data_IF_025609465798
#
_entry.id   IF_025609465798
#
_cell.length_a   1.000
_cell.length_b   1.000
_cell.length_c   1.000
_cell.angle_alpha   90.00
_cell.angle_beta   90.00
_cell.angle_gamma   90.00
#
_symmetry.space_group_name_H-M   'P 1'
#
loop_
_entity.id
_entity.type
_entity.pdbx_description
1 polymer ?
#
# COMPACT_ATOMS: atom_id res chain seq x y z
N UNK A 1 -16.36 2.94 0.02
CA UNK A 1 -15.23 2.66 0.97
C UNK A 1 -14.31 2.51 0.72
N UNK A 2 -13.41 3.47 1.42
CA UNK A 2 -11.75 3.40 1.14
C UNK A 2 -11.32 1.77 1.87
N UNK A 3 -10.85 1.14 0.47
CA UNK A 3 -10.34 -0.53 0.78
C UNK A 3 -9.22 -0.24 1.77
N UNK A 4 -8.80 -0.48 2.96
CA UNK A 4 -7.60 -0.44 3.80
C UNK A 4 -6.62 -1.24 3.02
N UNK A 5 -5.26 -1.14 2.68
CA UNK A 5 -4.25 -1.83 1.79
C UNK A 5 -4.34 -1.84 0.43
N UNK A 6 -5.08 -0.62 -0.35
CA UNK A 6 -5.18 -0.74 -1.66
C UNK A 6 -4.27 -1.06 -2.84
N UNK A 7 -3.31 -0.66 -2.16
CA UNK A 7 -1.87 -0.56 -2.84
C UNK A 7 -1.23 -1.63 -2.80
N UNK A 8 -1.32 -2.42 -1.72
CA UNK A 8 -1.46 -4.27 -1.77
C UNK A 8 -1.40 -4.98 -2.77
N UNK A 9 -3.43 -4.50 -2.55
CA UNK A 9 -3.83 -5.41 -3.79
C UNK A 9 -3.64 -5.10 -5.09
N UNK A 10 -3.70 -3.82 -5.62
CA UNK A 10 -3.25 -3.19 -6.72
C UNK A 10 -1.89 -3.71 -7.49
N UNK A 11 -0.96 -3.63 -6.33
CA UNK A 11 0.30 -4.68 -6.52
C UNK A 11 0.14 -6.12 -7.14
N UNK A 12 -0.64 -6.79 -6.33
CA UNK A 12 -0.85 -8.21 -6.72
C UNK A 12 -1.58 -8.18 -7.94
N UNK A 13 -2.62 -7.53 -8.25
CA UNK A 13 -2.97 -7.66 -9.07
C UNK A 13 -2.67 -7.32 -10.74
N UNK A 14 -1.49 -6.42 -10.37
CA UNK A 14 -0.71 -5.85 -11.69
C UNK A 14 0.72 -7.17 -11.74
N UNK A 15 0.36 -8.14 -11.41
CA UNK A 15 1.51 -9.25 -11.04
C UNK A 15 2.71 -9.00 -10.61
N UNK A 16 3.16 -7.46 -9.51
CA UNK A 16 4.63 -7.27 -9.59
C UNK A 16 5.13 -8.59 -7.99
N UNK A 17 4.07 -8.85 -7.57
CA UNK A 17 4.05 -9.79 -6.72
C UNK A 17 3.25 -10.86 -6.05
N UNK A 18 3.58 -12.10 -5.05
CA UNK A 18 2.19 -12.62 -5.02
C UNK A 18 1.65 -12.47 -3.59
N UNK A 19 0.42 -12.77 -3.39
CA UNK A 19 -0.05 -12.87 -1.81
C UNK A 19 -0.15 -14.10 -1.23
N UNK A 20 -0.52 -14.71 0.42
CA UNK A 20 -0.41 -15.82 1.04
C UNK A 20 -1.95 -16.01 0.46
N UNK A 21 -2.25 -17.15 -0.16
CA UNK A 21 -3.95 -18.01 -0.75
C UNK A 21 -4.75 -17.59 0.16
N UNK A 22 -4.74 -17.12 1.55
CA UNK A 22 -5.40 -16.60 2.63
C UNK A 22 -5.94 -15.59 2.67
N UNK A 23 -5.28 -14.82 1.86
CA UNK A 23 -5.44 -13.13 1.69
C UNK A 23 -6.23 -12.68 0.62
N UNK A 24 -5.53 -13.97 -0.59
CA UNK A 24 -6.25 -13.82 -2.01
C UNK A 24 -7.83 -14.82 -1.64
N UNK A 25 -8.32 -15.22 -0.62
CA UNK A 25 -9.43 -15.79 -0.69
C UNK A 25 -10.43 -15.01 0.21
N UNK A 26 -9.64 -14.22 1.17
CA UNK A 26 -10.18 -13.31 1.76
C UNK A 26 -10.82 -11.81 1.18
N UNK A 27 -10.01 -11.99 -0.40
CA UNK A 27 -9.74 -10.61 -0.94
C UNK A 27 -10.97 -11.04 -2.35
N UNK A 28 -11.29 -12.51 -2.56
CA UNK A 28 -12.57 -13.17 -3.25
C UNK A 28 -13.86 -13.20 -2.34
N UNK A 29 -13.63 -12.98 -1.19
CA UNK A 29 -15.33 -13.26 -0.56
C UNK A 29 -15.43 -11.50 -0.53
N UNK A 30 -14.23 -10.19 -0.27
CA UNK A 30 -14.91 -8.88 -0.54
C UNK A 30 -15.39 -8.62 -2.15
N UNK A 31 -14.65 -9.15 -2.92
CA UNK A 31 -14.88 -9.22 -4.18
C UNK A 31 -16.82 -9.26 -5.00
N UNK A 32 -16.97 -10.97 -4.16
CA UNK A 32 -18.16 -11.81 -4.27
C UNK A 32 -19.04 -10.11 -3.77
N UNK A 33 -18.86 -10.02 -2.70
CA UNK A 33 -19.82 -8.87 -2.07
C UNK A 33 -19.84 -7.76 -2.67
N UNK A 34 -19.30 -7.20 -3.30
CA UNK A 34 -19.19 -6.13 -4.29
C UNK A 34 -19.92 -6.33 -5.59
N UNK A 35 -19.93 -7.56 -6.18
CA UNK A 35 -20.63 -8.11 -7.17
C UNK A 35 -21.74 -8.40 -7.00
N UNK A 36 -22.01 -8.77 -5.39
CA UNK A 36 -23.61 -9.51 -5.13
C UNK A 36 -24.46 -7.52 -5.06
N UNK A 37 -23.86 -6.73 -4.50
CA UNK A 37 -24.36 -5.38 -4.75
C UNK A 37 -25.09 -5.14 -5.90
N UNK A 38 -23.74 -5.25 -6.65
CA UNK A 38 -24.14 -4.49 -8.55
C UNK A 38 -24.65 -5.61 -9.47
N UNK A 39 -25.16 -7.21 -9.31
CA UNK A 39 -26.27 -7.92 -9.14
C UNK A 39 -27.67 -7.66 -9.65
N UNK A 40 -27.80 -7.08 -7.89
CA UNK A 40 -29.09 -6.59 -7.76
C UNK A 40 -29.20 -5.25 -7.66
N UNK A 41 -29.04 -4.21 -9.05
CA UNK A 41 -29.60 -3.27 -9.10
C UNK A 41 -31.35 -2.93 -8.73
N UNK A 42 -31.16 -2.12 -7.69
CA UNK A 42 -32.62 -1.88 -7.08
C UNK A 42 -33.95 -2.43 -8.19
N UNK A 43 -34.67 -3.19 -7.76
CA UNK A 43 -35.82 -2.96 -8.74
C UNK A 43 -36.11 -1.69 -9.20
N UNK A 44 -37.15 -0.88 -10.07
CA UNK A 44 -37.65 0.27 -9.85
C UNK A 44 -38.54 0.25 -9.26
N UNK A 45 -38.63 -0.01 -7.92
CA UNK A 45 -40.02 0.13 -6.70
C UNK A 45 -39.99 1.55 -6.32
N UNK A 46 -39.29 2.58 -6.63
CA UNK A 46 -38.73 4.08 -6.74
C UNK A 46 -39.33 4.62 -8.02
N UNK A 47 -39.53 3.96 -9.47
CA UNK A 47 -40.17 4.45 -10.37
C UNK A 47 -41.80 3.77 -10.33
N UNK A 48 -41.82 2.48 -9.96
CA UNK A 48 -43.50 2.30 -9.72
C UNK A 48 -43.60 2.58 -8.52
N UNK A 49 -43.43 3.27 -7.49
CA UNK A 49 -43.93 3.48 -6.47
C UNK A 49 -44.22 5.42 -7.16
N UNK A 50 -43.27 5.62 -7.63
CA UNK A 50 -43.94 7.30 -8.56
C UNK A 50 -44.32 7.23 -9.73
N UNK A 51 -44.97 5.60 -10.43
CA UNK A 51 -45.91 5.74 -11.37
C UNK A 51 -46.97 5.35 -10.58
N UNK A 52 -47.42 5.07 -9.44
CA UNK A 52 -48.45 4.73 -8.67
C UNK A 52 -48.95 5.89 -7.76
N UNK A 53 -47.67 7.00 -7.79
CA UNK A 53 -48.16 8.47 -6.97
C UNK A 53 -49.29 9.50 -8.15
N UNK A 54 -48.26 9.24 -9.39
CA UNK A 54 -48.08 9.82 -10.63
C UNK A 54 -49.95 8.99 -10.87
N UNK A 55 -50.51 8.16 -11.03
CA UNK A 55 -51.65 7.93 -11.36
C UNK A 55 -52.85 8.16 -10.75
N UNK A 56 -52.30 8.25 -8.90
CA UNK A 56 -53.31 9.11 -7.91
C UNK A 56 -53.50 10.23 -8.17
N UNK A 57 -52.38 11.07 -8.43
CA UNK A 57 -53.01 12.44 -8.98
C UNK A 57 -53.47 12.69 -10.15
N UNK A 58 -53.67 11.76 -11.11
CA UNK A 58 -54.25 11.86 -11.99
C UNK A 58 -55.64 11.02 -12.12
N UNK A 59 -56.22 11.19 -10.93
CA UNK A 59 -57.52 10.41 -10.53
C UNK A 59 -57.98 8.73 -11.27
N UNK A 60 -56.91 8.02 -10.52
CA UNK A 60 -56.95 6.69 -11.35
C UNK A 60 -56.01 6.13 -10.03
N UNK A 61 -57.13 5.46 -8.97
CA UNK A 61 -56.39 5.16 -7.76
C UNK A 61 -55.88 3.80 -8.19
N UNK A 62 -54.66 3.49 -7.42
CA UNK A 62 -54.56 2.17 -7.66
C UNK A 62 -55.01 0.84 -6.78
N UNK A 63 -54.65 -0.15 -7.30
CA UNK A 63 -55.50 -1.41 -6.53
C UNK A 63 -54.77 -1.64 -5.30
N UNK A 64 -55.43 -1.84 -3.76
CA UNK A 64 -54.53 -2.18 -2.78
C UNK A 64 -53.89 -3.38 -3.03
N UNK A 65 -54.34 -4.17 -3.99
CA UNK A 65 -53.06 -5.49 -4.34
C UNK A 65 -51.75 -5.12 -4.84
N UNK A 66 -52.12 -4.11 -5.66
CA UNK A 66 -51.17 -3.51 -6.01
C UNK A 66 -49.89 -2.75 -5.24
N UNK A 67 -50.52 -2.16 -4.21
CA UNK A 67 -49.74 -1.37 -3.28
C UNK A 67 -48.81 -2.44 -2.00
N UNK A 68 -49.70 -3.28 -2.01
CA UNK A 68 -49.27 -4.28 -0.83
C UNK A 68 -48.15 -5.19 -1.81
N UNK A 69 -47.97 -5.49 -3.09
CA UNK A 69 -46.84 -6.22 -3.73
C UNK A 69 -45.99 -5.17 -3.86
N UNK A 70 -46.05 -3.79 -4.01
CA UNK A 70 -44.87 -3.36 -3.90
C UNK A 70 -44.39 -2.87 -2.53
N UNK A 71 -45.25 -2.26 -1.66
CA UNK A 71 -44.78 -2.44 -0.36
C UNK A 71 -43.68 -3.84 0.31
N UNK A 72 -44.23 -5.44 -0.62
CA UNK A 72 -43.55 -6.45 -0.37
C UNK A 72 -42.48 -6.66 -0.77
N UNK A 73 -41.79 -6.25 -2.12
CA UNK A 73 -41.01 -5.53 -3.19
C UNK A 73 -40.00 -4.99 -2.31
N UNK A 74 -40.53 -3.33 -1.96
CA UNK A 74 -39.44 -2.41 -0.93
C UNK A 74 -38.68 -3.47 0.09
N UNK A 75 -39.98 -3.80 0.82
CA UNK A 75 -39.11 -5.00 2.18
C UNK A 75 -38.14 -5.64 1.95
N UNK A 76 -37.96 -6.65 0.79
CA UNK A 76 -37.42 -7.48 0.17
C UNK A 76 -36.29 -7.23 -0.38
N UNK A 77 -36.12 -5.30 -0.64
CA UNK A 77 -34.75 -5.14 -1.30
C UNK A 77 -34.40 -4.18 -0.13
N UNK A 78 -35.28 -3.93 0.80
CA UNK A 78 -34.36 -3.37 1.89
C UNK A 78 -33.49 -4.21 2.32
N UNK A 79 -34.17 -5.25 3.07
CA UNK A 79 -33.50 -6.25 3.59
C UNK A 79 -32.31 -7.49 2.73
N UNK A 80 -32.48 -7.35 1.10
CA UNK A 80 -31.37 -7.45 0.73
C UNK A 80 -30.16 -6.52 0.65
N UNK A 81 -30.37 -4.87 0.69
CA UNK A 81 -29.10 -4.53 0.53
C UNK A 81 -28.71 -4.21 2.02
N UNK A 82 -29.49 -4.68 2.83
CA UNK A 82 -28.94 -4.54 4.24
C UNK A 82 -28.23 -5.71 4.32
N UNK A 83 -28.45 -7.04 4.03
CA UNK A 83 -27.73 -8.15 3.96
C UNK A 83 -26.26 -8.20 3.02
N UNK A 84 -26.38 -6.93 2.09
CA UNK A 84 -24.95 -6.97 1.23
C UNK A 84 -24.19 -5.98 1.63
N UNK A 85 -24.45 -4.74 2.42
CA UNK A 85 -24.01 -4.08 2.85
C UNK A 85 -23.35 -4.76 4.62
N UNK A 86 -23.78 -5.71 5.21
CA UNK A 86 -23.21 -6.24 6.21
C UNK A 86 -22.34 -7.34 5.53
N UNK A 87 -22.68 -7.98 4.47
CA UNK A 87 -21.46 -9.25 4.14
C UNK A 87 -20.29 -8.39 3.65
N UNK A 88 -20.27 -7.14 2.69
CA UNK A 88 -19.27 -6.15 1.90
C UNK A 88 -18.04 -5.76 3.74
N UNK A 89 -19.18 -5.17 4.25
CA UNK A 89 -18.53 -5.07 5.82
C UNK A 89 -17.79 -5.84 6.08
N UNK A 90 -18.48 -7.11 6.53
CA UNK A 90 -17.92 -8.37 6.92
C UNK A 90 -16.66 -9.00 6.37
N UNK A 91 -16.38 -9.13 5.34
CA UNK A 91 -15.49 -9.26 4.08
C UNK A 91 -14.46 -8.31 3.93
N UNK A 92 -14.68 -7.03 4.22
CA UNK A 92 -13.27 -6.29 4.43
C UNK A 92 -12.76 -6.15 5.63
N UNK A 93 -13.37 -6.47 6.93
CA UNK A 93 -12.78 -6.58 8.44
C UNK A 93 -11.69 -7.90 8.50
N UNK A 94 -12.97 -8.89 7.77
CA UNK A 94 -11.85 -9.97 7.56
C UNK A 94 -10.64 -9.87 6.87
N UNK A 95 -10.76 -9.36 5.46
CA UNK A 95 -9.72 -9.46 4.81
C UNK A 95 -8.48 -8.31 5.27
N UNK A 96 -8.96 -6.86 6.06
CA UNK A 96 -8.09 -6.67 7.09
C UNK A 96 -7.45 -7.27 8.12
N UNK A 97 -7.68 -8.10 8.61
CA UNK A 97 -7.43 -8.82 9.77
C UNK A 97 -6.41 -10.09 9.60
N UNK A 98 -6.84 -10.44 8.02
CA UNK A 98 -6.22 -11.66 7.68
C UNK A 98 -4.58 -11.24 6.90
N UNK A 99 -4.87 -9.68 6.23
CA UNK A 99 -3.84 -8.98 5.79
C UNK A 99 -2.99 -8.89 7.19
N UNK A 100 -3.24 -8.48 8.40
CA UNK A 100 -2.55 -7.96 9.51
C UNK A 100 -1.96 -9.31 10.56
N UNK A 101 -2.85 -9.92 10.54
CA UNK A 101 -2.51 -11.36 11.04
C UNK A 101 -0.60 -11.97 10.43
N UNK A 102 -1.36 -12.04 8.81
CA UNK A 102 0.11 -12.30 7.82
C UNK A 102 1.18 -11.08 6.98
N UNK A 103 0.86 -10.05 8.20
CA UNK A 103 2.13 -8.86 7.85
C UNK A 103 3.10 -9.17 7.16
N UNK A 104 4.02 -9.89 8.67
CA UNK A 104 5.42 -10.44 8.59
C UNK A 104 5.90 -11.46 7.35
N UNK A 105 4.64 -12.49 7.02
CA UNK A 105 4.83 -13.40 6.20
C UNK A 105 4.91 -12.97 4.88
N UNK A 106 3.82 -11.13 4.58
CA UNK A 106 3.46 -11.01 3.25
C UNK A 106 4.95 -10.02 2.84
N UNK A 107 5.83 -9.61 3.91
CA UNK A 107 7.05 -8.98 3.71
C UNK A 107 7.88 -9.88 3.16
N UNK A 108 8.33 -10.92 4.05
CA UNK A 108 9.48 -11.75 3.92
C UNK A 108 9.32 -12.70 3.02
N UNK A 109 8.09 -13.21 2.31
CA UNK A 109 7.67 -14.65 1.31
C UNK A 109 7.29 -13.91 0.25
N UNK A 110 6.91 -12.94 -0.12
CA UNK A 110 6.01 -12.56 -1.14
C UNK A 110 6.96 -11.19 -1.70
N UNK A 111 6.97 -10.00 -1.02
CA UNK A 111 7.14 -8.59 -1.43
C UNK A 111 8.91 -8.70 -1.04
N UNK A 112 9.96 -9.65 -0.21
CA UNK A 112 11.08 -9.16 0.19
C UNK A 112 11.85 -9.93 -1.89
N UNK A 113 11.27 -10.91 -2.07
CA UNK A 113 11.52 -12.09 -3.06
C UNK A 113 11.43 -11.06 -4.12
N UNK A 114 10.87 -10.66 -4.49
CA UNK A 114 9.88 -9.46 -5.65
C UNK A 114 10.92 -7.97 -5.87
N UNK A 115 10.96 -7.41 -4.20
CA UNK A 115 12.13 -6.26 -4.28
C UNK A 115 13.57 -6.89 -4.70
N UNK A 116 14.26 -7.82 -4.09
CA UNK A 116 15.15 -8.17 -4.58
C UNK A 116 15.53 -8.88 -6.04
N UNK A 117 14.50 -9.11 -6.90
CA UNK A 117 14.47 -9.20 -8.72
C UNK A 117 14.57 -7.97 -8.69
N UNK A 118 13.55 -6.82 -8.53
CA UNK A 118 13.95 -5.94 -9.08
C UNK A 118 15.13 -4.74 -8.86
N UNK A 119 15.25 -5.32 -7.82
CA UNK A 119 17.08 -4.61 -7.42
C UNK A 119 18.35 -5.41 -8.24
N UNK A 120 17.91 -6.93 -8.53
CA UNK A 120 19.05 -7.17 -9.27
C UNK A 120 19.13 -7.15 -10.71
N UNK A 121 17.71 -6.94 -11.29
CA UNK A 121 17.58 -6.41 -12.62
C UNK A 121 18.02 -4.92 -12.64
N UNK A 122 17.95 -4.08 -12.27
CA UNK A 122 18.45 -2.90 -11.71
C UNK A 122 19.74 -2.62 -12.12
N UNK A 123 20.32 -3.68 -11.14
CA UNK A 123 22.07 -3.36 -11.18
C UNK A 123 22.70 -4.25 -12.19
N UNK A 124 21.79 -5.42 -13.01
CA UNK A 124 22.76 -5.63 -14.23
C UNK A 124 22.51 -4.73 -15.17
N UNK A 125 21.47 -3.45 -14.92
CA UNK A 125 21.21 -2.58 -16.42
C UNK A 125 21.44 -0.89 -16.14
N UNK A 126 22.13 -0.96 -14.86
CA UNK A 126 22.96 0.45 -14.05
C UNK A 126 23.71 0.90 -15.02
N UNK A 127 24.68 0.85 -16.05
CA UNK A 127 25.24 0.27 -17.24
C UNK A 127 24.06 1.65 -18.45
N UNK A 128 23.05 1.45 -18.63
CA UNK A 128 22.17 1.94 -19.25
C UNK A 128 21.39 3.01 -19.08
N UNK A 129 21.22 2.60 -17.14
CA UNK A 129 20.39 3.69 -16.99
C UNK A 129 21.53 5.05 -16.74
N UNK A 130 23.20 5.48 -16.63
CA UNK A 130 23.85 6.21 -16.98
C UNK A 130 24.02 7.18 -18.37
N UNK A 131 23.58 5.92 -19.20
CA UNK A 131 22.92 6.88 -20.65
C UNK A 131 21.81 6.81 -21.33
N UNK A 132 20.76 6.98 -20.53
CA UNK A 132 18.95 7.26 -20.48
C UNK A 132 19.12 8.29 -20.16
N UNK A 133 19.89 8.54 -18.86
CA UNK A 133 19.58 10.23 -18.38
C UNK A 133 20.09 11.32 -18.52
N UNK A 134 20.91 11.30 -19.56
CA UNK A 134 21.45 12.09 -20.81
C UNK A 134 20.29 12.52 -21.30
N UNK A 135 19.94 13.23 -21.82
CA UNK A 135 18.96 14.11 -22.56
C UNK A 135 19.38 13.78 -24.27
N UNK A 136 20.57 14.42 -24.15
CA UNK A 136 21.50 14.01 -25.63
C UNK A 136 21.61 12.52 -26.26
N UNK A 137 22.25 11.96 -25.29
CA UNK A 137 22.25 10.31 -25.66
C UNK A 137 21.12 9.28 -26.05
N UNK A 138 19.78 9.86 -25.41
CA UNK A 138 18.41 9.36 -25.47
C UNK A 138 18.30 8.90 -26.74
N UNK A 139 18.49 10.13 -27.50
CA UNK A 139 17.46 9.85 -28.64
C UNK A 139 18.38 8.93 -29.77
N UNK A 140 19.65 9.11 -29.07
CA UNK A 140 21.03 7.80 -29.72
C UNK A 140 20.86 6.51 -29.43
N UNK A 141 19.97 6.05 -28.36
CA UNK A 141 20.01 4.36 -27.85
C UNK A 141 19.89 3.58 -29.23
N UNK A 142 20.40 2.44 -29.50
CA UNK A 142 20.50 1.26 -30.01
C UNK A 142 18.52 1.07 -29.98
N UNK A 143 18.46 -0.34 -31.20
CA UNK A 143 17.10 -1.00 -30.00
C UNK A 143 17.19 -1.88 -28.86
N UNK A 144 19.00 -2.34 -28.72
CA UNK A 144 19.10 -3.77 -27.81
C UNK A 144 18.47 -2.25 -26.71
N UNK A 145 19.42 -1.11 -26.72
CA UNK A 145 19.87 -0.53 -25.36
C UNK A 145 18.27 0.44 -24.93
N UNK A 146 16.95 0.21 -26.05
CA UNK A 146 16.07 0.87 -25.02
C UNK A 146 15.42 -0.06 -24.81
N UNK A 147 15.48 -1.58 -25.47
CA UNK A 147 14.78 -2.50 -24.79
C UNK A 147 15.54 -2.69 -22.90
N UNK A 148 16.64 -2.62 -22.74
CA UNK A 148 16.92 -2.36 -21.91
C UNK A 148 16.53 -1.34 -21.01
N UNK A 149 16.32 0.19 -21.41
CA UNK A 149 15.89 0.90 -20.86
C UNK A 149 14.47 0.87 -20.36
N UNK A 150 13.60 0.09 -20.97
CA UNK A 150 12.20 -0.12 -20.73
C UNK A 150 12.12 -1.35 -19.80
N UNK A 151 13.18 -2.35 -19.39
CA UNK A 151 13.17 -3.57 -18.73
C UNK A 151 13.68 -2.92 -17.37
N UNK A 152 14.06 -1.63 -17.33
CA UNK A 152 14.75 -0.93 -16.05
C UNK A 152 13.41 -0.30 -15.18
N UNK A 153 12.82 0.50 -16.34
CA UNK A 153 11.53 0.94 -16.04
C UNK A 153 10.35 0.35 -15.73
N UNK A 154 10.34 -1.00 -16.07
CA UNK A 154 9.32 -2.02 -15.54
C UNK A 154 9.84 -2.30 -14.24
N UNK A 155 10.78 -2.89 -13.73
CA UNK A 155 11.67 -3.03 -12.75
C UNK A 155 11.50 -1.92 -11.72
N UNK A 156 11.62 -0.47 -11.69
CA UNK A 156 11.29 0.38 -11.35
C UNK A 156 9.73 0.78 -10.47
N UNK A 157 8.78 -0.01 -11.42
CA UNK A 157 7.67 0.31 -11.34
C UNK A 157 7.36 -0.80 -10.23
N UNK A 158 7.96 -2.15 -10.55
CA UNK A 158 7.61 -3.02 -9.50
C UNK A 158 8.66 -2.68 -7.83
N UNK A 159 9.58 -2.15 -8.14
CA UNK A 159 10.18 -1.60 -6.93
C UNK A 159 9.17 -0.99 -6.02
N UNK A 160 8.94 0.52 -7.10
CA UNK A 160 7.64 1.28 -6.39
C UNK A 160 6.48 0.60 -5.60
N UNK A 161 5.85 -0.11 -6.43
CA UNK A 161 4.88 -1.02 -5.84
C UNK A 161 4.82 -2.11 -5.14
N UNK A 162 6.28 -2.59 -4.80
CA UNK A 162 6.88 -3.37 -3.41
C UNK A 162 6.88 -2.57 -2.05
N UNK A 163 7.43 -1.12 -2.23
CA UNK A 163 7.72 -0.11 -1.31
C UNK A 163 6.53 0.57 -1.05
N UNK A 164 5.18 0.87 -2.08
CA UNK A 164 4.22 1.18 -1.42
C UNK A 164 3.28 0.00 -0.77
N UNK A 165 3.51 -1.08 -0.87
CA UNK A 165 3.14 -2.47 -0.56
C UNK A 165 3.39 -2.53 0.96
N UNK A 166 4.65 -2.42 1.32
CA UNK A 166 5.34 -2.45 2.40
C UNK A 166 4.91 -1.31 3.51
N UNK A 167 5.28 -0.31 2.63
CA UNK A 167 4.64 1.09 3.48
C UNK A 167 3.27 1.06 4.51
N UNK A 168 2.41 0.55 3.28
CA UNK A 168 0.69 0.11 3.73
C UNK A 168 0.79 -0.49 4.99
N UNK A 169 2.05 -1.70 5.17
CA UNK A 169 1.89 -2.62 5.85
C UNK A 169 2.51 -2.64 7.38
N UNK A 170 3.32 -1.26 6.88
CA UNK A 170 4.48 -1.23 8.14
C UNK A 170 3.79 0.31 8.87
N UNK A 171 3.11 0.71 8.13
CA UNK A 171 2.61 2.63 8.60
C UNK A 171 2.22 1.76 10.47
N UNK A 172 3.45 2.96 11.25
CA UNK A 172 2.96 3.26 12.20
C UNK A 172 3.01 1.95 13.39
N UNK A 173 3.67 0.61 13.17
CA UNK A 173 4.11 -0.55 13.02
C UNK A 173 5.18 -0.46 13.69
N UNK A 174 6.06 0.46 13.67
CA UNK A 174 7.84 0.34 14.33
C UNK A 174 8.03 1.33 15.56
N UNK A 175 8.38 0.65 16.41
CA UNK A 175 8.39 1.70 18.11
C UNK A 175 9.30 2.33 18.00
N UNK A 176 10.60 2.13 17.55
CA UNK A 176 11.23 3.29 17.59
C UNK A 176 11.65 4.31 16.64
N UNK A 177 11.57 3.17 15.01
CA UNK A 177 11.89 3.84 13.76
C UNK A 177 10.57 4.32 13.51
N UNK A 178 10.14 5.34 13.94
CA UNK A 178 8.42 6.11 13.46
C UNK A 178 9.38 6.60 12.08
N UNK A 179 9.66 7.66 12.21
CA UNK A 179 10.05 8.27 10.71
C UNK A 179 10.55 7.16 9.70
N UNK A 180 10.72 6.61 9.88
CA UNK A 180 10.94 5.24 8.43
C UNK A 180 12.41 5.71 8.11
N UNK A 181 13.45 5.91 8.70
CA UNK A 181 15.42 6.32 8.77
C UNK A 181 15.73 4.93 7.86
N UNK A 182 15.35 3.82 8.43
CA UNK A 182 16.39 2.58 7.73
C UNK A 182 14.81 2.04 7.08
N UNK A 183 13.79 2.42 6.23
CA UNK A 183 12.41 2.16 5.63
C UNK A 183 13.03 1.49 4.41
N UNK A 184 13.61 2.20 4.04
CA UNK A 184 14.47 1.47 2.41
C UNK A 184 15.56 1.11 1.87
N UNK A 185 16.78 1.87 3.00
CA UNK A 185 18.17 1.71 2.93
C UNK A 185 18.65 1.34 4.33
N UNK A 186 18.92 -0.10 4.69
CA UNK A 186 20.17 -0.69 5.55
C UNK A 186 20.83 0.28 5.80
N UNK A 187 21.59 0.68 5.04
CA UNK A 187 23.09 1.73 5.13
C UNK A 187 22.62 2.87 4.34
N UNK A 188 21.46 3.29 5.29
CA UNK A 188 21.46 5.14 5.10
C UNK A 188 22.69 6.02 5.21
N UNK A 189 23.19 5.53 6.76
CA UNK A 189 24.53 6.26 7.11
C UNK A 189 25.64 6.67 6.34
N UNK A 190 25.86 5.55 5.56
CA UNK A 190 26.90 4.92 5.02
C UNK A 190 26.81 5.64 3.19
N UNK A 191 25.77 5.63 2.77
CA UNK A 191 24.76 5.94 1.52
C UNK A 191 24.74 6.91 1.18
N UNK A 192 24.08 7.95 2.80
CA UNK A 192 24.13 9.41 2.40
C UNK A 192 24.20 9.78 3.80
N UNK A 193 26.00 10.48 4.34
CA UNK A 193 26.13 10.47 5.15
C UNK A 193 25.68 11.90 6.13
N UNK A 194 24.92 12.91 4.90
CA UNK A 194 24.86 13.88 5.68
C UNK A 194 23.02 13.92 5.49
N UNK A 195 23.00 12.94 5.48
CA UNK A 195 20.82 12.69 5.50
C UNK A 195 20.07 13.58 6.78
N UNK A 196 20.39 13.93 7.83
CA UNK A 196 20.13 14.92 8.65
C UNK A 196 20.26 16.44 8.44
N UNK A 197 21.31 16.95 7.61
CA UNK A 197 21.71 18.30 7.33
C UNK A 197 21.05 18.57 6.13
N UNK A 198 21.11 17.87 4.94
CA UNK A 198 20.23 18.59 3.42
C UNK A 198 18.76 17.50 3.62
N UNK A 199 17.70 18.27 3.75
CA UNK A 199 16.43 17.72 3.84
C UNK A 199 16.10 17.45 2.64
N UNK A 200 15.70 17.93 0.95
CA UNK A 200 15.65 17.65 -0.50
C UNK A 200 16.45 16.92 -0.89
N UNK A 201 17.72 17.39 -0.85
CA UNK A 201 18.99 17.30 -1.45
C UNK A 201 19.65 15.74 -1.65
N UNK A 202 18.87 14.49 -1.67
CA UNK A 202 19.35 13.32 -2.09
C UNK A 202 20.42 13.21 -2.97
N UNK A 203 21.12 12.11 -2.68
CA UNK A 203 22.55 12.29 -3.47
C UNK A 203 22.23 11.33 -5.05
N UNK A 204 21.17 10.42 -5.03
CA UNK A 204 20.35 10.07 -6.18
C UNK A 204 19.54 10.66 -6.99
N UNK A 205 19.48 10.09 -8.23
CA UNK A 205 18.76 11.18 -9.32
C UNK A 205 17.13 10.92 -8.94
N UNK A 206 16.36 11.88 -9.53
CA UNK A 206 15.16 11.85 -9.46
C UNK A 206 13.86 11.27 -9.93
N UNK A 207 14.49 10.80 -11.16
CA UNK A 207 13.53 9.79 -12.02
C UNK A 207 13.44 8.26 -11.56
N UNK A 208 11.91 7.45 -11.49
CA UNK A 208 12.53 6.20 -10.76
C UNK A 208 13.41 5.33 -11.11
N UNK A 209 13.70 5.17 -12.62
CA UNK A 209 14.60 4.15 -13.02
C UNK A 209 15.57 4.58 -12.66
N UNK A 210 16.10 5.68 -12.95
CA UNK A 210 17.94 5.95 -12.48
C UNK A 210 18.20 6.07 -11.35
N UNK A 211 17.11 6.37 -10.32
CA UNK A 211 17.05 6.40 -8.82
C UNK A 211 17.33 4.85 -8.59
N UNK A 212 16.72 3.89 -8.84
CA UNK A 212 16.64 2.58 -8.86
C UNK A 212 18.00 1.82 -9.16
N UNK A 213 18.67 2.40 -10.25
CA UNK A 213 20.34 1.33 -10.82
C UNK A 213 20.98 2.51 -10.02
N UNK A 214 20.60 3.59 -9.33
CA UNK A 214 21.67 4.52 -8.39
C UNK A 214 21.75 3.33 -6.78
N UNK A 215 20.92 3.53 -6.48
CA UNK A 215 20.31 2.69 -5.42
C UNK A 215 20.97 0.94 -5.25
N UNK A 216 20.70 0.45 -6.42
CA UNK A 216 21.13 -0.73 -6.66
C UNK A 216 22.36 -0.86 -6.73
N UNK A 217 23.56 0.06 -7.22
CA UNK A 217 24.93 0.19 -6.94
C UNK A 217 25.69 0.42 -5.92
N UNK A 218 24.96 1.72 -5.15
CA UNK A 218 25.64 2.82 -4.23
C UNK A 218 24.90 2.63 -2.70
N UNK A 219 23.95 1.78 -2.54
CA UNK A 219 23.30 1.44 -1.89
C UNK A 219 23.21 0.14 -0.88
N UNK A 220 22.23 -0.19 0.24
CA UNK A 220 22.21 -1.66 0.68
C UNK A 220 20.27 -1.68 0.36
N UNK A 221 19.81 -1.33 -0.60
CA UNK A 221 18.24 -1.37 -0.15
C UNK A 221 17.81 -2.86 0.12
N UNK A 222 16.39 -2.71 0.74
CA UNK A 222 16.22 -3.86 1.99
C UNK A 222 14.64 -3.33 2.02
N UNK A 223 13.79 -4.53 2.44
CA UNK A 223 12.68 -4.57 2.41
C UNK A 223 12.51 -5.06 4.14
N UNK A 224 12.16 -4.18 5.27
CA UNK A 224 12.50 -5.48 6.48
C UNK A 224 11.07 -5.14 7.00
N UNK A 225 10.91 -6.20 8.10
CA UNK A 225 9.72 -6.37 9.04
C UNK A 225 9.95 -5.29 9.92
N UNK A 226 9.03 -4.21 10.94
CA UNK A 226 8.80 -3.82 11.50
C UNK A 226 9.93 -3.91 12.62
N UNK A 227 10.25 -5.62 12.92
CA UNK A 227 11.39 -5.45 13.95
C UNK A 227 12.69 -5.30 13.87
N UNK A 228 12.70 -5.99 12.26
CA UNK A 228 14.06 -5.79 11.83
C UNK A 228 14.48 -4.17 11.35
N UNK A 229 13.59 -3.20 11.26
CA UNK A 229 13.56 -1.85 10.92
C UNK A 229 14.22 -1.29 12.69
N UNK A 230 13.43 -1.56 13.56
CA UNK A 230 13.82 -1.06 15.11
C UNK A 230 15.19 -1.66 15.48
N UNK A 231 15.12 -2.92 15.39
CA UNK A 231 16.72 -3.58 15.57
C UNK A 231 17.85 -2.68 14.90
N UNK A 232 17.51 -2.04 13.44
CA UNK A 232 18.42 -1.84 12.73
C UNK A 232 18.60 -0.15 13.47
N UNK A 233 17.40 0.62 13.83
CA UNK A 233 17.54 1.64 14.21
C UNK A 233 18.37 1.37 15.55
N UNK A 234 18.01 0.55 17.06
CA UNK A 234 18.82 0.19 17.67
C UNK A 234 20.20 -0.07 17.62
N UNK A 235 20.83 -0.29 16.58
CA UNK A 235 22.35 -0.75 16.13
C UNK A 235 23.16 0.40 16.12
N UNK A 236 22.27 1.43 15.27
CA UNK A 236 23.15 2.43 14.76
C UNK A 236 22.39 3.65 15.88
N UNK A 237 21.90 4.15 16.75
CA UNK A 237 21.30 4.74 17.47
C UNK A 237 21.41 4.88 18.92
N UNK A 238 21.40 3.22 19.63
CA UNK A 238 21.23 2.68 20.84
C UNK A 238 21.92 3.48 22.14
N UNK A 239 23.02 3.73 21.49
CA UNK A 239 24.63 4.14 22.54
C UNK A 239 24.10 5.12 22.55
N UNK A 240 23.76 6.09 22.02
CA UNK A 240 23.64 7.47 22.08
C UNK A 240 21.97 7.85 22.53
N UNK A 241 21.19 7.00 22.46
CA UNK A 241 20.19 7.74 23.38
C UNK A 241 20.45 6.97 24.61
N UNK A 242 20.94 5.89 25.10
CA UNK A 242 21.14 5.36 26.38
C UNK A 242 21.85 6.25 27.22
N UNK A 243 23.02 7.11 26.48
CA UNK A 243 23.40 8.32 26.79
C UNK A 243 22.83 9.20 27.22
N UNK A 244 22.05 9.75 26.63
CA UNK A 244 20.94 11.01 26.53
C UNK A 244 19.97 10.61 27.77
N UNK A 245 19.50 8.96 27.85
CA UNK A 245 18.55 8.84 28.40
C UNK A 245 19.34 9.18 30.46
N UNK A 246 20.43 8.63 30.57
CA UNK A 246 21.58 8.77 31.32
C UNK A 246 21.91 9.88 31.73
N UNK A 247 21.97 10.97 30.71
CA UNK A 247 22.43 12.06 30.88
C UNK A 247 21.09 13.21 31.36
N UNK A 248 19.99 12.82 31.15
CA UNK A 248 18.41 13.77 31.78
C UNK A 248 18.23 12.45 32.73
N UNK A 249 18.55 11.59 33.70
CA UNK A 249 18.44 10.93 34.53
C UNK A 249 19.10 12.06 35.69
N UNK A 250 20.69 12.01 35.13
CA UNK A 250 21.83 13.08 36.14
C UNK A 250 21.35 14.16 35.88
N UNK A 251 20.67 15.26 35.36
CA UNK A 251 20.20 16.67 34.86
C UNK A 251 18.77 16.58 36.07
N UNK A 252 18.00 15.76 36.33
CA UNK A 252 16.72 15.63 36.76
C UNK A 252 17.40 15.59 38.26
N UNK A 253 18.23 14.51 38.98
CA UNK A 253 18.63 13.88 40.14
C UNK A 253 19.66 15.31 40.34
N UNK A 254 20.71 16.08 40.20
CA UNK A 254 20.85 17.44 40.02
C UNK A 254 20.00 18.42 40.50
N UNK A 255 19.07 18.45 39.22
CA UNK A 255 18.28 19.56 40.04
C UNK A 255 17.08 19.37 40.85
N UNK A 256 17.05 18.33 41.15
CA UNK A 256 16.20 17.90 42.67
C UNK A 256 17.63 17.40 43.81
N UNK A 257 18.37 18.16 43.63
CA UNK A 257 19.14 18.59 45.43
C UNK A 257 19.27 20.27 45.30
N UNK A 258 19.22 20.80 44.60
CA UNK A 258 19.29 22.45 44.55
C UNK A 258 17.85 23.16 44.97
N UNK A 259 16.38 21.90 45.12
CA UNK A 259 15.23 22.62 45.49
C UNK A 259 15.15 22.34 46.66
#
# INVERSE_FOLDING_TARGET
>A
MTIPYAALLEGADSNYYSLPDEVLDARRAVVRADQARDAHPAPDPAARQAELVERLLDGDPPDPAEVADLDAELARYQVWRMLVSEAAETAGRRLSATIGENRDRIISEHLRPAHAESVEVAKSLASVAALSDDPDVRGALTGAQRRKADELVEAARRYGATRQAWSVLTRGAATHDQQGTFGELRDLTDAWPTWRQHGSDRPWPSTPAARLAWIAVHAMPWLPTPAEQDERYAEVFGDAERQAATNRAQARAFGAVFQ
#
